data_IF_619296491397
#
_entry.id   IF_619296491397
#
_cell.length_a   1.000
_cell.length_b   1.000
_cell.length_c   1.000
_cell.angle_alpha   90.00
_cell.angle_beta   90.00
_cell.angle_gamma   90.00
#
_symmetry.space_group_name_H-M   'P 1'
#
loop_
_entity.id
_entity.type
_entity.pdbx_description
1 polymer ?
#
# COMPACT_ATOMS: atom_id res chain seq x y z
N UNK A 1 -13.73 16.92 -5.62
CA UNK A 1 -12.66 16.43 -4.62
C UNK A 1 -11.84 15.38 -5.64
N UNK A 2 -10.64 15.64 -5.78
CA UNK A 2 -10.02 14.25 -6.57
C UNK A 2 -9.70 13.08 -5.07
N UNK A 3 -10.44 11.83 -5.00
CA UNK A 3 -10.53 10.52 -3.79
C UNK A 3 -8.91 10.39 -4.53
N UNK A 4 -7.94 10.54 -2.69
CA UNK A 4 -7.00 10.14 -2.13
C UNK A 4 -6.51 8.63 -2.51
N UNK A 5 -7.57 7.75 -2.27
CA UNK A 5 -7.45 6.19 -1.59
C UNK A 5 -8.57 5.49 -2.92
N UNK A 6 -8.46 4.80 -3.44
CA UNK A 6 -9.44 3.93 -4.03
C UNK A 6 -8.93 2.42 -3.25
N UNK A 7 -10.18 1.76 -3.00
CA UNK A 7 -10.24 0.73 -2.95
C UNK A 7 -10.59 -0.54 -3.71
N UNK A 8 -10.30 -1.82 -4.37
CA UNK A 8 -11.24 -2.23 -5.13
C UNK A 8 -11.01 -3.90 -4.80
N UNK A 9 -12.03 -4.11 -3.89
CA UNK A 9 -11.28 -5.71 -3.62
C UNK A 9 -10.11 -6.20 -2.80
N UNK A 10 -9.28 -6.75 -3.72
CA UNK A 10 -7.85 -6.80 -2.66
C UNK A 10 -6.47 -5.95 -3.34
N UNK A 11 -7.19 -4.92 -3.88
CA UNK A 11 -6.09 -3.49 -4.68
C UNK A 11 -6.54 -2.38 -3.87
N UNK A 12 -5.46 -1.89 -3.16
CA UNK A 12 -5.59 -0.16 -3.02
C UNK A 12 -4.87 0.60 -4.05
N UNK A 13 -4.95 1.72 -4.52
CA UNK A 13 -4.61 2.85 -4.89
C UNK A 13 -4.65 4.16 -4.04
N UNK A 14 -2.95 4.75 -4.07
CA UNK A 14 -3.18 5.86 -3.24
C UNK A 14 -2.77 6.70 -4.48
N UNK A 15 -3.40 8.21 -4.48
CA UNK A 15 -3.06 8.91 -5.48
C UNK A 15 -2.79 10.52 -5.30
N UNK A 16 -1.84 11.21 -5.04
CA UNK A 16 -2.03 12.40 -4.71
C UNK A 16 -2.12 13.52 -5.88
N UNK A 17 -2.30 14.99 -4.93
CA UNK A 17 -2.54 15.86 -6.17
C UNK A 17 -1.33 16.00 -7.05
N UNK A 18 -1.38 17.05 -8.21
CA UNK A 18 0.01 17.07 -8.90
C UNK A 18 1.42 17.82 -8.09
N UNK A 19 0.89 18.50 -7.30
CA UNK A 19 2.43 19.01 -5.99
C UNK A 19 2.79 18.51 -4.67
N UNK A 20 2.11 16.82 -4.87
CA UNK A 20 2.36 16.29 -3.51
C UNK A 20 2.97 15.17 -3.89
N UNK A 21 3.91 14.32 -3.30
CA UNK A 21 4.99 13.28 -3.23
C UNK A 21 4.64 12.19 -2.42
N UNK A 22 4.77 11.28 -2.51
CA UNK A 22 5.08 10.47 -1.39
C UNK A 22 5.94 10.04 -0.94
N UNK A 23 6.29 9.70 0.98
CA UNK A 23 7.84 9.59 1.31
C UNK A 23 7.82 8.54 1.38
N UNK A 24 6.46 7.86 2.54
CA UNK A 24 6.46 6.63 3.53
C UNK A 24 4.71 6.38 3.56
N UNK A 25 4.84 5.30 3.44
CA UNK A 25 3.28 4.57 3.64
C UNK A 25 4.25 3.45 4.95
N UNK A 26 3.16 3.15 5.84
CA UNK A 26 2.89 2.51 6.56
C UNK A 26 1.70 1.80 6.68
N UNK A 27 1.78 0.63 6.59
CA UNK A 27 0.12 -0.01 6.18
C UNK A 27 -0.28 -1.05 7.72
N UNK A 28 -1.15 -1.01 7.53
CA UNK A 28 -1.65 -1.87 8.82
C UNK A 28 -2.92 -2.88 8.30
N UNK A 29 -2.53 -3.64 7.93
CA UNK A 29 -3.87 -4.84 7.77
C UNK A 29 -4.29 -5.47 8.34
N UNK A 30 -5.36 -5.45 8.71
CA UNK A 30 -6.42 -6.19 9.69
C UNK A 30 -6.52 -7.86 10.22
N UNK A 31 -6.54 -8.25 11.00
CA UNK A 31 -6.18 -9.97 10.21
C UNK A 31 -6.99 -10.67 9.47
N UNK A 32 -6.73 -11.05 9.05
CA UNK A 32 -7.20 -11.76 7.63
C UNK A 32 -7.66 -13.12 8.20
N UNK A 33 -9.31 -12.87 8.40
CA UNK A 33 -9.95 -14.29 8.37
C UNK A 33 -9.85 -15.20 7.50
N UNK A 34 -9.48 -16.42 7.89
CA UNK A 34 -9.32 -17.50 6.41
C UNK A 34 -7.81 -18.07 5.54
N UNK A 35 -7.28 -16.79 5.85
CA UNK A 35 -5.93 -16.82 5.25
C UNK A 35 -5.01 -18.10 5.86
N UNK A 36 -5.43 -19.18 6.51
CA UNK A 36 -4.82 -20.22 7.20
C UNK A 36 -3.64 -20.74 6.32
N UNK A 37 -2.63 -20.46 7.13
CA UNK A 37 -1.54 -21.37 6.70
C UNK A 37 -0.96 -20.75 5.46
N UNK A 38 -1.14 -19.95 4.68
CA UNK A 38 -0.44 -19.35 3.64
C UNK A 38 -0.12 -17.48 4.33
N UNK A 39 1.42 -17.66 3.54
CA UNK A 39 2.08 -15.92 3.52
C UNK A 39 1.31 -15.01 2.64
N UNK A 40 1.03 -13.74 2.92
CA UNK A 40 0.66 -13.03 1.53
C UNK A 40 1.67 -12.28 1.73
N UNK A 41 1.41 -11.72 -0.25
CA UNK A 41 2.71 -10.69 -1.04
C UNK A 41 1.88 -10.25 -0.95
N UNK A 42 2.25 -8.85 -0.55
CA UNK A 42 1.92 -7.23 -1.34
C UNK A 42 2.14 -6.86 -2.85
N UNK A 43 1.98 -7.08 -3.45
CA UNK A 43 2.41 -6.35 -4.94
C UNK A 43 2.59 -5.18 -4.87
N UNK A 44 3.72 -4.32 -4.76
CA UNK A 44 3.86 -3.06 -4.46
C UNK A 44 4.07 -2.35 -6.11
N UNK A 45 3.61 -1.29 -6.44
CA UNK A 45 3.81 -0.26 -7.50
C UNK A 45 3.73 1.03 -7.48
N UNK A 46 4.67 1.33 -7.96
CA UNK A 46 4.84 2.95 -7.65
C UNK A 46 5.22 3.85 -9.15
N UNK A 47 4.59 5.12 -9.12
CA UNK A 47 5.38 5.99 -10.19
C UNK A 47 5.06 7.13 -9.60
N UNK A 48 6.00 8.24 -10.68
CA UNK A 48 6.38 9.60 -10.95
C UNK A 48 4.71 10.45 -11.51
N UNK A 49 4.54 11.44 -11.33
CA UNK A 49 3.83 11.76 -11.81
C UNK A 49 3.67 12.21 -13.21
N UNK A 50 4.97 12.13 -13.84
CA UNK A 50 5.29 11.86 -15.17
C UNK A 50 5.29 10.10 -15.84
N UNK A 51 4.95 9.03 -14.83
CA UNK A 51 4.42 8.25 -15.50
C UNK A 51 5.91 7.09 -15.11
N UNK A 52 7.22 7.81 -14.39
CA UNK A 52 7.85 7.16 -14.34
C UNK A 52 7.62 5.89 -13.61
N UNK A 53 8.29 4.42 -13.14
CA UNK A 53 7.88 3.67 -11.96
C UNK A 53 9.10 3.96 -11.37
N UNK A 54 9.03 3.79 -10.13
CA UNK A 54 9.55 4.23 -8.90
C UNK A 54 10.24 3.50 -8.06
N UNK A 55 9.20 1.78 -7.94
CA UNK A 55 8.85 1.34 -7.47
C UNK A 55 10.55 0.53 -6.19
N UNK A 56 11.47 0.02 -7.73
CA UNK A 56 12.41 -0.46 -7.38
C UNK A 56 13.12 0.70 -6.00
N UNK A 57 12.95 1.97 -5.96
CA UNK A 57 13.66 2.89 -4.83
C UNK A 57 13.22 2.47 -3.70
N UNK A 58 11.99 1.94 -3.47
CA UNK A 58 11.07 2.20 -2.32
C UNK A 58 12.46 0.71 -1.07
N UNK A 59 12.56 1.13 0.02
CA UNK A 59 12.91 0.43 1.38
C UNK A 59 11.51 -0.08 1.46
N UNK A 60 12.09 -1.70 1.62
CA UNK A 60 10.72 -2.50 2.35
C UNK A 60 9.88 -3.61 0.93
N UNK A 61 10.57 -3.40 0.26
CA UNK A 61 10.12 -3.95 -1.69
C UNK A 61 11.47 -5.00 -1.85
N UNK A 62 10.90 -6.13 -2.34
CA UNK A 62 12.31 -6.50 -2.35
C UNK A 62 11.36 -7.55 -4.18
N UNK A 63 12.11 -7.75 -4.74
CA UNK A 63 11.79 -8.49 -6.15
C UNK A 63 11.84 -9.95 -5.74
N UNK A 64 10.79 -10.68 -5.99
CA UNK A 64 10.24 -12.47 -6.59
C UNK A 64 10.38 -12.90 -7.61
N UNK A 65 11.48 -13.74 -7.99
CA UNK A 65 11.74 -14.01 -9.48
C UNK A 65 10.19 -14.98 -9.50
N UNK A 66 9.64 -15.88 -8.51
CA UNK A 66 8.53 -16.59 -8.59
C UNK A 66 7.06 -15.10 -9.04
N UNK A 67 7.43 -14.32 -8.51
CA UNK A 67 6.70 -13.01 -8.93
C UNK A 67 6.16 -12.69 -10.01
N UNK A 68 7.72 -12.41 -10.43
CA UNK A 68 7.90 -11.38 -11.93
C UNK A 68 7.80 -9.69 -11.12
N UNK A 69 7.68 -9.95 -9.59
CA UNK A 69 6.93 -8.28 -9.57
C UNK A 69 7.99 -7.96 -8.07
N UNK A 70 8.36 -6.72 -8.06
CA UNK A 70 8.40 -6.09 -6.45
C UNK A 70 7.22 -6.36 -5.42
N UNK A 71 7.21 -6.65 -4.16
CA UNK A 71 6.46 -7.21 -3.24
C UNK A 71 7.11 -6.58 -2.10
N UNK A 72 6.59 -6.05 -1.05
CA UNK A 72 6.81 -6.26 0.12
C UNK A 72 6.08 -8.03 1.10
N UNK A 73 6.83 -8.14 2.07
CA UNK A 73 6.71 -9.24 2.81
C UNK A 73 5.60 -8.68 3.75
N UNK A 74 4.41 -9.91 3.94
CA UNK A 74 3.68 -9.31 4.94
C UNK A 74 3.52 -11.02 5.78
N UNK A 75 4.32 -11.30 6.84
CA UNK A 75 4.15 -12.67 7.36
C UNK A 75 2.26 -12.70 8.04
N UNK A 76 1.92 -13.66 7.01
CA UNK A 76 0.52 -13.82 7.44
C UNK A 76 0.51 -13.78 9.11
N UNK A 77 -0.07 -13.11 10.06
CA UNK A 77 -0.44 -13.29 11.05
C UNK A 77 -1.30 -14.29 11.44
N UNK A 78 -1.46 -14.92 12.54
CA UNK A 78 -2.24 -15.31 13.45
C UNK A 78 -3.74 -14.60 13.92
N UNK A 79 -4.30 -15.11 14.05
CA UNK A 79 -6.03 -14.94 13.78
C UNK A 79 -6.26 -13.74 15.22
N UNK A 80 -5.01 -13.38 15.51
CA UNK A 80 -5.67 -12.71 17.19
C UNK A 80 -4.42 -11.37 16.87
N UNK A 81 -3.25 -11.30 15.79
CA UNK A 81 -2.53 -9.97 15.80
C UNK A 81 -2.77 -9.43 14.85
N UNK A 82 -2.80 -8.21 14.79
CA UNK A 82 -2.22 -7.24 14.02
C UNK A 82 -1.04 -7.32 13.50
N UNK A 83 -0.93 -7.32 11.98
CA UNK A 83 0.52 -7.93 11.81
C UNK A 83 1.35 -6.31 11.80
N UNK A 84 2.40 -6.96 12.43
CA UNK A 84 3.67 -5.46 12.46
C UNK A 84 3.28 -4.68 11.09
N UNK A 85 2.95 -3.35 11.35
CA UNK A 85 2.69 -2.66 9.90
C UNK A 85 3.89 -2.90 8.69
N UNK A 86 3.48 -2.71 7.74
CA UNK A 86 4.40 -2.70 6.31
C UNK A 86 4.79 -1.58 6.12
N UNK A 87 6.24 -1.38 6.41
CA UNK A 87 7.13 0.19 6.43
C UNK A 87 7.25 0.40 4.91
N UNK A 88 7.05 0.91 4.43
CA UNK A 88 7.68 1.09 2.98
C UNK A 88 8.43 2.85 2.78
N UNK A 89 9.45 2.98 2.62
CA UNK A 89 9.95 4.34 2.27
C UNK A 89 10.75 4.41 0.66
N UNK A 90 10.18 5.76 0.16
CA UNK A 90 10.41 5.95 -0.86
C UNK A 90 11.76 6.66 -1.14
N UNK A 91 12.20 6.46 -1.71
CA UNK A 91 14.01 7.19 -2.31
C UNK A 91 13.75 8.11 -3.05
N UNK A 92 12.58 7.75 -4.51
CA UNK A 92 12.08 8.35 -5.08
C UNK A 92 11.04 8.50 -5.08
N UNK A 93 10.14 9.60 -4.91
CA UNK A 93 8.85 10.50 -4.04
C UNK A 93 8.27 10.32 -5.46
N UNK A 94 7.12 9.27 -5.26
CA UNK A 94 5.72 8.71 -6.06
C UNK A 94 4.72 9.72 -5.88
N UNK A 95 4.09 10.29 -6.91
CA UNK A 95 2.25 10.57 -7.14
C UNK A 95 1.93 9.47 -6.88
N UNK A 96 1.58 8.36 -6.87
CA UNK A 96 1.00 7.30 -6.98
C UNK A 96 1.35 6.03 -6.60
N UNK A 97 0.77 5.15 -5.45
CA UNK A 97 1.21 4.08 -5.43
C UNK A 97 -0.21 2.98 -4.98
N UNK A 98 0.11 1.77 -5.74
CA UNK A 98 -0.73 0.76 -5.96
C UNK A 98 0.25 -0.15 -5.17
N UNK A 99 -0.92 -1.11 -4.46
CA UNK A 99 -0.60 -2.37 -3.56
C UNK A 99 -2.18 -3.55 -4.20
N UNK A 100 -1.62 -4.40 -4.08
CA UNK A 100 -2.21 -5.89 -4.37
C UNK A 100 -1.78 -6.76 -3.71
N UNK A 101 -3.25 -7.32 -2.80
CA UNK A 101 -2.58 -8.43 -1.97
C UNK A 101 -2.92 -9.52 -2.68
N UNK A 102 -1.81 -10.93 -2.65
CA UNK A 102 -2.13 -12.15 -3.26
C UNK A 102 -1.53 -12.94 -2.10
N UNK A 103 -1.95 -14.20 -2.24
CA UNK A 103 -1.50 -15.36 -1.89
C UNK A 103 0.11 -15.79 -2.06
N UNK A 104 0.44 -16.37 -1.19
CA UNK A 104 1.71 -16.66 -1.35
C UNK A 104 1.82 -18.39 -0.75
N UNK A 105 2.06 -19.12 -1.44
CA UNK A 105 3.11 -19.36 -2.89
C UNK A 105 1.79 -18.96 -4.32
N UNK A 106 0.88 -19.03 -3.77
CA UNK A 106 -0.07 -19.68 -4.57
C UNK A 106 -0.94 -18.12 -6.02
N UNK A 107 -0.19 -16.92 -5.43
CA UNK A 107 -0.58 -16.03 -6.25
C UNK A 107 -2.41 -15.76 -6.47
N UNK A 108 -3.13 -16.39 -5.33
CA UNK A 108 -4.45 -15.93 -5.86
C UNK A 108 -5.22 -14.52 -4.89
N UNK A 109 -5.89 -13.76 -5.66
CA UNK A 109 -6.54 -12.84 -4.86
C UNK A 109 -6.39 -13.04 -3.49
N UNK A 110 -6.03 -12.72 -2.08
CA UNK A 110 -6.39 -13.07 -0.65
C UNK A 110 -8.12 -11.91 -0.61
N UNK A 111 -8.39 -12.98 0.34
CA UNK A 111 -10.33 -12.60 -0.02
C UNK A 111 -10.76 -11.01 0.33
N UNK A 112 -11.99 -11.08 -0.43
CA UNK A 112 -12.29 -9.71 -0.80
C UNK A 112 -12.35 -8.84 0.66
N UNK A 113 -12.04 -7.60 0.22
CA UNK A 113 -12.35 -6.56 1.20
C UNK A 113 -11.20 -6.18 2.72
N UNK A 114 -10.25 -6.84 2.43
CA UNK A 114 -8.92 -6.72 3.36
C UNK A 114 -8.25 -5.17 3.03
N UNK A 115 -8.39 -4.45 2.37
CA UNK A 115 -8.24 -3.04 2.35
C UNK A 115 -9.30 -2.06 2.97
N UNK A 116 -10.74 -2.56 2.66
CA UNK A 116 -11.45 -1.99 3.64
C UNK A 116 -11.59 -2.07 4.76
N UNK A 117 -10.90 -2.66 5.43
CA UNK A 117 -10.72 -3.03 6.83
C UNK A 117 -8.86 -2.58 7.48
N UNK A 118 -8.33 -1.80 6.36
CA UNK A 118 -6.67 -1.49 6.82
C UNK A 118 -6.50 -0.16 7.08
N UNK A 119 -5.65 0.61 7.34
CA UNK A 119 -4.76 1.85 7.41
C UNK A 119 -3.86 2.16 7.22
N UNK A 120 -4.20 3.07 6.10
CA UNK A 120 -2.67 3.71 5.59
C UNK A 120 -2.20 4.94 6.05
N UNK A 121 -1.03 4.47 6.96
CA UNK A 121 -0.26 6.28 7.21
C UNK A 121 0.61 6.81 6.14
N UNK A 122 0.02 8.04 5.58
CA UNK A 122 0.56 8.29 4.78
C UNK A 122 1.76 9.40 4.84
N UNK A 123 2.77 9.60 4.54
CA UNK A 123 3.45 10.61 5.13
C UNK A 123 3.71 11.35 3.12
N UNK A 124 3.46 12.34 3.10
CA UNK A 124 4.03 13.26 2.20
C UNK A 124 4.74 14.74 1.64
N UNK A 125 5.28 15.07 1.16
CA UNK A 125 6.10 16.50 0.97
C UNK A 125 5.39 17.14 -0.25
N UNK A 126 4.81 18.34 -0.10
CA UNK A 126 4.48 18.99 -0.87
C UNK A 126 5.07 20.64 -1.22
N UNK A 127 5.13 20.65 -2.40
CA UNK A 127 5.99 22.81 -2.19
C UNK A 127 5.45 23.75 -2.47
N UNK A 128 5.49 24.53 -1.51
CA UNK A 128 4.31 25.81 -1.32
C UNK A 128 5.73 26.78 -2.33
N UNK A 129 4.94 27.96 -2.01
CA UNK A 129 5.93 29.31 -2.40
C UNK A 129 6.66 29.58 -1.26
N UNK A 130 7.26 29.29 -0.17
CA UNK A 130 7.96 29.54 1.06
C UNK A 130 8.39 27.67 1.63
N UNK A 131 8.56 27.04 0.48
CA UNK A 131 9.12 25.93 0.65
C UNK A 131 8.46 24.36 0.58
N UNK A 132 9.47 23.76 1.11
CA UNK A 132 8.95 21.98 1.15
C UNK A 132 8.37 21.82 2.25
N UNK A 133 6.80 21.27 2.72
CA UNK A 133 6.38 21.31 3.83
C UNK A 133 6.06 19.82 3.96
N UNK A 134 5.70 19.04 5.23
CA UNK A 134 5.33 17.58 5.02
C UNK A 134 4.03 17.36 5.95
N UNK A 135 3.17 16.30 5.08
CA UNK A 135 1.95 16.06 5.76
C UNK A 135 2.11 15.01 6.03
N UNK A 136 0.84 14.44 6.82
CA UNK A 136 0.49 12.72 7.34
C UNK A 136 -0.55 13.10 7.66
N UNK A 137 -1.44 11.88 6.93
CA UNK A 137 -2.50 11.40 6.72
C UNK A 137 -2.56 9.96 7.52
N UNK A 138 -3.91 9.51 7.56
CA UNK A 138 -4.77 8.42 8.07
C UNK A 138 -5.45 7.97 6.87
N UNK A 139 -5.41 7.47 6.27
CA UNK A 139 -6.41 6.92 4.93
C UNK A 139 -6.70 5.44 5.39
N UNK A 140 -8.09 5.17 5.49
CA UNK A 140 -8.78 4.13 6.19
C UNK A 140 -9.80 3.46 5.08
N UNK A 141 -9.44 2.49 4.84
CA UNK A 141 -10.21 1.73 3.58
C UNK A 141 -11.79 1.60 3.88
N UNK A 142 -12.57 2.46 4.85
CA UNK A 142 -14.04 2.77 5.04
C UNK A 142 -15.17 1.50 4.89
N UNK A 143 -15.33 1.32 5.94
CA UNK A 143 -16.06 -0.21 5.88
C UNK A 143 -17.64 0.58 5.56
N UNK A 144 -17.99 0.52 4.06
CA UNK A 144 -18.81 0.34 3.44
C UNK A 144 -20.02 -0.85 3.75
N UNK A 145 -20.74 -0.59 4.93
CA UNK A 145 -21.85 -1.52 5.28
C UNK A 145 -22.95 -1.58 3.72
N UNK A 146 -22.43 -2.25 2.84
CA UNK A 146 -24.02 -2.43 2.19
C UNK A 146 -24.98 -2.68 2.66
N UNK A 147 -25.73 -1.81 2.48
CA UNK A 147 -27.32 -1.42 3.15
C UNK A 147 -28.21 -2.17 2.06
#
# INVERSE_FOLDING_TARGET
>A
MSQILDIEENRAKISLPARESIRRISLSLESLRGVGEKSVAIIVRAWKADGASVTETCKGVHYSAALGEMFAYCPGTPREAFSGPVNLEFVDEPAEVSFELLTWPGREPVAAGVFASSAFFVESAYTTSEGALMRTRILKGGGHKFR
#
